data_IF_115072715164
#
_entry.id   IF_115072715164
#
_cell.length_a   1.000
_cell.length_b   1.000
_cell.length_c   1.000
_cell.angle_alpha   90.00
_cell.angle_beta   90.00
_cell.angle_gamma   90.00
#
_symmetry.space_group_name_H-M   'P 1'
#
loop_
_entity.id
_entity.type
_entity.pdbx_description
1 polymer ?
#
# COMPACT_ATOMS: atom_id res chain seq x y z
N UNK A 1 -25.70 55.64 -21.23
CA UNK A 1 -24.53 55.06 -21.52
C UNK A 1 -23.96 54.14 -19.84
N UNK A 2 -23.50 53.15 -20.30
CA UNK A 2 -23.64 52.27 -19.10
C UNK A 2 -24.29 50.82 -18.43
N UNK A 3 -25.15 50.91 -19.40
CA UNK A 3 -25.71 49.52 -19.55
C UNK A 3 -25.16 48.19 -19.99
N UNK A 4 -23.65 48.40 -20.59
CA UNK A 4 -23.04 47.30 -21.74
C UNK A 4 -21.69 46.88 -20.59
N UNK A 5 -21.47 47.06 -19.46
CA UNK A 5 -20.28 46.36 -18.34
C UNK A 5 -20.42 45.17 -18.06
N UNK A 6 -21.92 44.64 -17.80
CA UNK A 6 -22.39 43.31 -17.19
C UNK A 6 -22.70 41.91 -17.63
N UNK A 7 -22.91 42.50 -19.49
CA UNK A 7 -23.14 41.75 -20.82
C UNK A 7 -21.37 40.31 -20.81
N UNK A 8 -20.92 41.25 -20.42
CA UNK A 8 -19.26 40.62 -20.99
C UNK A 8 -18.63 39.68 -20.08
N UNK A 9 -19.19 40.08 -19.14
CA UNK A 9 -18.94 38.63 -17.35
C UNK A 9 -19.39 37.50 -17.58
N UNK A 10 -20.41 37.32 -18.18
CA UNK A 10 -21.34 35.80 -18.15
C UNK A 10 -21.17 35.31 -19.46
N UNK A 11 -20.84 35.68 -20.35
CA UNK A 11 -20.50 34.51 -21.66
C UNK A 11 -19.61 33.83 -21.68
N UNK A 12 -17.89 34.40 -21.01
CA UNK A 12 -16.78 33.71 -20.65
C UNK A 12 -16.80 32.83 -19.81
N UNK A 13 -18.35 32.77 -18.94
CA UNK A 13 -18.35 31.21 -18.00
C UNK A 13 -19.21 30.03 -18.96
N UNK A 14 -19.36 30.24 -19.79
CA UNK A 14 -20.68 28.85 -20.11
C UNK A 14 -19.84 28.24 -21.24
N UNK A 15 -18.53 28.72 -21.78
CA UNK A 15 -17.83 27.68 -22.51
C UNK A 15 -17.07 26.66 -22.45
N UNK A 16 -16.68 26.14 -20.56
CA UNK A 16 -16.36 24.84 -19.96
C UNK A 16 -17.07 24.26 -19.58
N UNK A 17 -18.53 23.86 -20.08
CA UNK A 17 -19.20 22.69 -19.80
C UNK A 17 -19.73 21.69 -20.85
N UNK A 18 -18.93 21.83 -21.52
CA UNK A 18 -19.27 21.14 -23.16
C UNK A 18 -18.28 20.07 -23.53
N UNK A 19 -17.32 20.09 -22.28
CA UNK A 19 -15.94 18.95 -22.84
C UNK A 19 -16.56 17.31 -22.54
N UNK A 20 -17.12 17.50 -22.34
CA UNK A 20 -17.92 15.46 -22.19
C UNK A 20 -19.17 15.24 -22.64
N UNK A 21 -19.07 14.95 -23.64
CA UNK A 21 -20.29 14.54 -24.70
C UNK A 21 -20.04 13.98 -25.82
N UNK A 22 -19.28 12.78 -26.19
CA UNK A 22 -19.96 11.30 -26.75
C UNK A 22 -18.73 10.99 -27.25
N UNK A 23 -19.06 9.43 -26.98
CA UNK A 23 -18.98 8.55 -27.89
C UNK A 23 -19.29 7.22 -27.67
N UNK A 24 -20.20 6.46 -28.35
CA UNK A 24 -21.04 5.27 -28.57
C UNK A 24 -22.33 4.46 -28.10
N UNK A 25 -22.84 4.30 -28.91
CA UNK A 25 -24.40 3.92 -28.54
C UNK A 25 -24.79 2.32 -28.16
N UNK A 26 -25.85 2.22 -27.27
CA UNK A 26 -26.06 1.11 -26.25
C UNK A 26 -25.91 -0.12 -27.68
N UNK A 27 -25.39 -1.36 -26.93
CA UNK A 27 -25.97 -2.68 -26.73
C UNK A 27 -26.17 -3.36 -26.29
N UNK A 28 -27.60 -3.84 -26.03
CA UNK A 28 -28.40 -4.54 -24.81
C UNK A 28 -28.10 -6.34 -25.24
N UNK A 29 -27.23 -6.28 -24.20
CA UNK A 29 -26.99 -7.87 -23.82
C UNK A 29 -27.38 -8.22 -22.57
N UNK A 30 -28.42 -9.45 -22.59
CA UNK A 30 -28.45 -10.02 -21.15
C UNK A 30 -27.61 -10.56 -20.42
N UNK A 31 -27.50 -10.05 -19.54
CA UNK A 31 -26.40 -10.30 -18.48
C UNK A 31 -27.00 -11.66 -17.43
N UNK A 32 -26.50 -12.82 -17.89
CA UNK A 32 -26.84 -13.95 -16.51
C UNK A 32 -26.03 -13.11 -15.80
N UNK A 33 -26.30 -13.68 -13.93
CA UNK A 33 -26.15 -12.76 -13.09
C UNK A 33 -24.69 -13.72 -12.85
N UNK A 34 -23.62 -12.47 -13.21
CA UNK A 34 -22.23 -13.06 -12.49
C UNK A 34 -22.25 -12.84 -11.46
N UNK A 35 -21.63 -13.54 -10.34
CA UNK A 35 -21.42 -13.55 -8.93
C UNK A 35 -20.16 -13.03 -8.75
N UNK A 36 -20.64 -11.55 -8.66
CA UNK A 36 -19.31 -10.63 -8.48
C UNK A 36 -18.91 -10.94 -6.79
N UNK A 37 -18.25 -11.98 -6.75
CA UNK A 37 -17.17 -12.06 -5.76
C UNK A 37 -16.24 -10.60 -6.16
N UNK A 38 -16.00 -9.46 -5.27
CA UNK A 38 -15.42 -8.73 -5.13
C UNK A 38 -13.73 -9.12 -5.58
N UNK A 39 -13.24 -9.20 -6.89
CA UNK A 39 -11.79 -9.47 -6.27
C UNK A 39 -11.07 -8.71 -6.20
N UNK A 40 -10.08 -8.70 -4.88
CA UNK A 40 -9.55 -7.85 -4.68
C UNK A 40 -8.23 -7.51 -5.88
N UNK A 41 -8.48 -6.36 -5.97
CA UNK A 41 -7.38 -5.82 -7.14
C UNK A 41 -5.95 -5.80 -6.65
N UNK A 42 -5.81 -5.46 -5.83
CA UNK A 42 -5.11 -5.90 -4.71
C UNK A 42 -3.94 -7.01 -4.55
N UNK A 43 -2.77 -6.80 -5.67
CA UNK A 43 -1.60 -7.85 -6.00
C UNK A 43 -0.35 -7.71 -5.05
N UNK A 44 -0.17 -8.24 -3.73
CA UNK A 44 0.68 -8.55 -3.35
C UNK A 44 1.77 -9.79 -3.43
N UNK A 45 2.70 -9.71 -4.35
CA UNK A 45 4.32 -10.49 -4.53
C UNK A 45 4.56 -11.07 -2.61
N UNK A 46 4.86 -11.90 -2.78
CA UNK A 46 5.50 -13.18 -2.04
C UNK A 46 4.85 -14.49 -1.64
N UNK A 47 6.23 -15.17 -0.99
CA UNK A 47 5.38 -17.02 -0.80
C UNK A 47 4.26 -16.85 0.33
N UNK A 48 4.22 -17.69 0.26
CA UNK A 48 2.71 -18.41 2.05
C UNK A 48 4.49 -18.41 3.30
N UNK A 49 3.83 -18.70 4.28
CA UNK A 49 4.45 -18.92 5.31
C UNK A 49 3.25 -19.36 6.19
N UNK A 50 3.83 -19.47 7.89
CA UNK A 50 3.33 -19.83 8.85
C UNK A 50 3.89 -19.28 10.04
N UNK A 51 4.09 -18.00 10.17
CA UNK A 51 4.41 -17.45 11.96
C UNK A 51 3.04 -16.85 12.40
N UNK A 52 3.46 -17.53 13.56
CA UNK A 52 1.97 -17.84 14.71
C UNK A 52 2.42 -16.98 15.78
N UNK A 53 1.93 -15.66 15.87
CA UNK A 53 2.01 -15.66 17.43
C UNK A 53 0.60 -15.22 17.74
N UNK A 54 0.24 -14.69 19.10
CA UNK A 54 -0.72 -15.30 20.22
C UNK A 54 -1.66 -14.70 19.62
N UNK A 55 -1.20 -13.08 19.11
CA UNK A 55 -2.33 -12.16 18.59
C UNK A 55 -2.41 -11.86 16.64
N UNK A 56 -1.36 -12.34 16.23
CA UNK A 56 -1.53 -11.84 14.63
C UNK A 56 -1.01 -13.46 14.68
N UNK A 57 -1.24 -13.79 13.16
CA UNK A 57 -1.03 -14.68 12.07
C UNK A 57 -0.43 -14.31 10.92
N UNK A 58 1.10 -14.54 10.40
CA UNK A 58 1.86 -14.13 9.44
C UNK A 58 1.50 -14.86 8.47
N UNK A 59 0.94 -14.37 7.09
CA UNK A 59 0.48 -15.92 6.28
C UNK A 59 1.49 -15.47 5.20
N UNK A 60 1.78 -14.48 4.68
CA UNK A 60 2.60 -14.04 3.64
C UNK A 60 4.27 -13.43 3.79
N UNK A 61 5.09 -13.76 2.87
CA UNK A 61 6.57 -13.31 3.38
C UNK A 61 6.98 -12.46 2.07
N UNK A 62 7.53 -11.73 2.03
CA UNK A 62 7.96 -10.86 0.65
C UNK A 62 9.52 -10.93 1.11
N UNK A 63 10.12 -11.43 -0.04
CA UNK A 63 11.81 -11.05 -0.11
C UNK A 63 12.39 -12.30 1.31
N UNK A 64 11.62 -12.90 1.27
CA UNK A 64 12.38 -14.11 2.06
C UNK A 64 12.60 -13.92 3.74
N UNK A 65 11.60 -12.63 4.14
CA UNK A 65 11.44 -12.23 5.20
C UNK A 65 11.31 -13.59 6.38
N UNK A 66 10.36 -14.78 6.12
CA UNK A 66 10.35 -16.03 6.74
C UNK A 66 11.45 -17.01 6.92
N UNK A 67 12.81 -16.75 6.24
CA UNK A 67 13.87 -17.31 6.40
C UNK A 67 14.92 -16.16 7.49
N UNK A 68 14.42 -15.02 7.87
CA UNK A 68 15.05 -14.00 8.10
C UNK A 68 14.29 -13.78 9.75
N UNK A 69 13.13 -14.65 9.73
CA UNK A 69 12.30 -14.15 11.01
C UNK A 69 12.10 -15.29 12.02
N UNK A 70 12.55 -15.06 13.68
CA UNK A 70 12.52 -16.03 14.23
C UNK A 70 11.07 -15.75 15.12
N UNK A 71 10.12 -16.52 15.53
CA UNK A 71 9.31 -16.53 16.32
C UNK A 71 9.82 -16.85 17.70
N UNK A 72 10.03 -16.46 18.54
CA UNK A 72 10.00 -17.32 20.30
C UNK A 72 8.78 -17.43 21.33
N UNK A 73 8.68 -18.41 22.17
CA UNK A 73 7.54 -18.49 22.57
C UNK A 73 6.70 -17.33 23.46
N UNK A 74 7.57 -16.31 24.17
CA UNK A 74 6.86 -15.06 23.98
C UNK A 74 6.60 -14.09 23.45
N UNK A 75 6.02 -14.50 22.35
CA UNK A 75 5.48 -13.54 20.81
C UNK A 75 6.36 -12.63 20.61
N UNK A 76 7.97 -12.41 20.57
CA UNK A 76 8.57 -11.38 20.02
C UNK A 76 9.50 -12.47 19.08
N UNK A 77 9.30 -11.49 17.68
CA UNK A 77 9.77 -11.92 16.06
C UNK A 77 10.81 -11.40 16.11
N UNK A 78 12.28 -11.51 16.41
CA UNK A 78 14.04 -11.45 16.13
C UNK A 78 13.85 -11.48 13.68
N UNK A 79 13.87 -10.13 13.46
CA UNK A 79 14.01 -9.87 12.47
C UNK A 79 15.37 -9.57 12.08
N UNK A 80 16.58 -10.32 11.20
CA UNK A 80 17.86 -10.17 11.06
C UNK A 80 17.97 -10.05 9.48
N UNK A 81 17.75 -8.98 9.22
CA UNK A 81 18.43 -8.34 7.60
C UNK A 81 19.92 -8.00 7.39
N UNK A 82 19.78 -8.16 6.12
CA UNK A 82 21.16 -7.78 5.67
C UNK A 82 21.34 -6.59 5.00
N UNK A 83 22.48 -6.34 5.10
CA UNK A 83 22.76 -5.20 3.78
C UNK A 83 22.03 -5.10 2.52
N UNK A 84 21.61 -3.54 2.23
CA UNK A 84 20.81 -3.74 0.75
C UNK A 84 19.51 -3.99 0.92
N UNK A 85 18.54 -3.50 1.88
CA UNK A 85 17.64 -3.77 1.63
C UNK A 85 16.66 -2.73 2.17
N UNK A 86 15.53 -2.50 1.12
CA UNK A 86 14.81 -1.65 1.34
C UNK A 86 13.33 -1.25 0.45
N UNK A 87 12.70 -0.50 1.14
CA UNK A 87 11.04 -0.51 0.67
C UNK A 87 10.57 0.63 0.19
N UNK A 88 10.97 1.39 -1.18
CA UNK A 88 11.02 2.48 -1.15
C UNK A 88 10.00 3.07 -2.39
N UNK A 89 9.31 3.64 -2.88
CA UNK A 89 9.15 4.03 -3.93
C UNK A 89 9.16 5.68 -4.14
N UNK A 90 10.24 5.88 -5.19
CA UNK A 90 10.51 6.77 -6.12
C UNK A 90 9.60 7.62 -6.50
N UNK A 91 8.97 8.79 -5.85
CA UNK A 91 7.94 9.48 -6.79
C UNK A 91 8.53 10.29 -8.29
N UNK A 92 9.67 10.43 -8.60
CA UNK A 92 10.72 9.89 -10.32
C UNK A 92 10.47 8.82 -10.82
N UNK A 93 10.70 7.78 -10.07
CA UNK A 93 11.04 6.31 -9.89
C UNK A 93 12.76 5.77 -10.73
N UNK A 94 13.29 6.65 -10.12
CA UNK A 94 15.04 6.66 -10.53
C UNK A 94 15.23 5.52 -9.39
N UNK A 95 14.90 5.73 -8.03
CA UNK A 95 15.50 5.36 -7.31
C UNK A 95 14.67 4.44 -6.34
N UNK A 96 13.73 3.66 -7.04
CA UNK A 96 12.85 2.45 -5.97
C UNK A 96 13.78 1.37 -5.85
N UNK A 97 13.28 0.81 -4.67
CA UNK A 97 13.41 -0.59 -3.85
C UNK A 97 12.56 -0.91 -3.57
N UNK A 98 12.25 -2.33 -3.94
CA UNK A 98 11.51 -3.35 -3.22
C UNK A 98 12.11 -4.91 -2.41
N UNK A 99 13.04 -4.78 -2.29
CA UNK A 99 13.83 -5.83 -1.45
C UNK A 99 13.83 -6.00 -0.53
N UNK A 100 13.38 -5.27 0.34
CA UNK A 100 12.86 -5.36 2.34
C UNK A 100 12.55 -6.77 2.32
N UNK A 101 13.07 -7.32 3.77
CA UNK A 101 12.32 -8.63 3.87
C UNK A 101 10.94 -8.13 4.57
N UNK A 102 9.93 -8.25 3.84
CA UNK A 102 8.38 -8.33 5.37
C UNK A 102 7.54 -9.39 5.47
N UNK A 103 7.14 -9.46 6.64
CA UNK A 103 6.14 -10.47 6.88
C UNK A 103 4.47 -9.78 7.04
N UNK A 104 3.76 -10.07 6.36
CA UNK A 104 2.28 -9.76 6.17
C UNK A 104 1.06 -10.54 6.67
N UNK A 105 0.53 -10.10 7.39
CA UNK A 105 -0.61 -10.67 8.17
C UNK A 105 -2.06 -10.31 7.18
N UNK A 106 -2.80 -10.74 6.98
CA UNK A 106 -4.36 -10.43 6.41
C UNK A 106 -5.23 -9.79 7.29
N UNK A 107 -5.51 -8.83 7.09
CA UNK A 107 -6.63 -7.88 7.83
C UNK A 107 -7.84 -7.80 7.37
N UNK A 108 -8.65 -8.08 8.66
CA UNK A 108 -10.26 -7.30 8.08
C UNK A 108 -10.44 -6.02 8.33
N UNK A 109 -10.35 -5.77 7.02
CA UNK A 109 -10.36 -3.86 6.64
C UNK A 109 -11.81 -3.50 6.52
N UNK A 110 -13.30 -4.64 6.92
CA UNK A 110 -14.41 -3.81 6.80
C UNK A 110 -15.08 -3.24 8.07
N UNK A 111 -14.01 -3.45 9.25
CA UNK A 111 -14.07 -3.03 10.47
C UNK A 111 -12.72 -2.27 10.39
N UNK A 112 -12.98 -1.16 11.62
CA UNK A 112 -12.02 -0.64 12.47
C UNK A 112 -11.04 -1.53 13.14
N UNK A 113 -9.34 -1.29 13.03
CA UNK A 113 -8.47 -2.04 13.44
C UNK A 113 -7.43 -0.78 13.98
N UNK A 114 -6.91 -1.94 15.15
CA UNK A 114 -5.61 -1.11 15.69
C UNK A 114 -4.32 -2.10 15.96
N UNK A 115 -3.37 -1.69 15.04
CA UNK A 115 -2.08 -2.67 15.28
C UNK A 115 -1.26 -1.79 15.71
N UNK A 116 -0.93 -2.28 17.66
CA UNK A 116 0.32 -2.11 18.30
C UNK A 116 1.27 -2.78 18.04
N UNK A 117 2.30 -2.44 18.23
CA UNK A 117 3.64 -3.21 18.31
C UNK A 117 4.46 -2.71 18.61
N UNK A 118 5.25 -3.09 19.88
CA UNK A 118 6.80 -2.53 20.83
C UNK A 118 7.84 -3.22 20.11
N UNK A 119 8.43 -2.06 19.18
CA UNK A 119 9.67 -2.37 17.98
C UNK A 119 11.15 -1.84 18.95
N UNK A 120 11.88 -3.17 18.94
CA UNK A 120 13.38 -2.34 19.30
C UNK A 120 14.38 -2.63 18.28
N UNK A 121 14.47 -1.31 17.39
CA UNK A 121 15.54 -1.62 16.19
C UNK A 121 17.36 -2.11 17.45
N UNK A 122 18.07 -2.39 16.19
CA UNK A 122 19.41 -2.87 16.89
C UNK A 122 19.89 -1.89 15.72
N UNK A 123 20.25 -0.72 15.47
CA UNK A 123 21.28 0.17 14.75
C UNK A 123 22.32 -0.29 15.12
N UNK A 124 23.52 0.22 13.80
CA UNK A 124 24.57 -0.25 13.35
C UNK A 124 25.40 0.96 13.63
N UNK A 125 26.65 1.54 13.81
CA UNK A 125 27.12 2.79 13.91
C UNK A 125 27.64 2.97 12.23
N UNK A 126 27.70 1.97 11.58
CA UNK A 126 28.28 2.50 10.37
C UNK A 126 26.77 2.07 9.29
N UNK A 127 25.68 1.90 10.11
CA UNK A 127 24.37 1.37 9.13
C UNK A 127 23.91 2.43 8.48
N UNK A 128 24.25 3.98 7.98
CA UNK A 128 23.34 4.35 7.45
C UNK A 128 22.03 4.33 6.51
N UNK A 129 20.81 4.55 7.05
CA UNK A 129 19.55 3.89 6.52
C UNK A 129 19.14 2.64 7.15
N UNK A 130 19.33 1.71 8.61
CA UNK A 130 18.93 0.81 9.11
C UNK A 130 17.32 1.28 9.25
N UNK A 131 16.57 0.41 9.46
CA UNK A 131 15.06 0.35 9.48
C UNK A 131 14.30 -0.64 10.34
N UNK A 132 13.58 0.20 11.24
CA UNK A 132 12.61 -1.04 11.74
C UNK A 132 11.70 -0.38 10.99
N UNK A 133 10.55 -1.79 10.79
CA UNK A 133 9.18 -0.30 10.11
C UNK A 133 8.18 -2.07 10.21
N UNK A 134 7.02 -0.87 10.20
CA UNK A 134 5.88 -1.10 10.44
C UNK A 134 5.20 -0.92 8.96
N UNK A 135 4.48 -1.99 8.81
CA UNK A 135 3.67 -1.90 7.45
C UNK A 135 2.18 -2.02 7.27
N UNK A 136 1.75 -0.25 6.83
CA UNK A 136 0.03 -0.95 6.61
C UNK A 136 0.14 -1.33 4.75
N UNK A 137 -0.31 -2.69 4.46
CA UNK A 137 0.47 -2.50 3.21
C UNK A 137 -1.07 -3.29 2.39
N UNK A 138 -1.13 -2.11 0.93
CA UNK A 138 -2.64 -2.64 0.27
C UNK A 138 -1.95 -4.20 -0.93
N UNK A 139 -0.72 -3.26 -1.56
CA UNK A 139 -0.33 -3.81 -2.30
C UNK A 139 1.16 -3.38 -3.14
N UNK A 140 2.03 -3.88 -3.97
CA UNK A 140 3.41 -3.85 -4.25
C UNK A 140 3.66 -2.20 -4.25
N UNK A 141 2.49 -1.62 -4.99
CA UNK A 141 2.88 -0.30 -5.20
C UNK A 141 2.24 0.79 -4.11
N UNK A 142 1.56 0.37 -2.99
CA UNK A 142 0.67 1.19 -2.13
C UNK A 142 0.75 0.08 -0.94
N UNK A 143 0.99 1.49 0.03
CA UNK A 143 1.68 1.09 1.25
C UNK A 143 1.89 2.47 2.25
N UNK A 144 2.15 1.87 3.71
CA UNK A 144 2.70 3.15 4.53
C UNK A 144 3.32 1.98 5.27
N UNK A 145 4.58 3.12 5.39
CA UNK A 145 5.69 2.48 6.21
C UNK A 145 5.38 3.79 7.61
N UNK A 146 5.80 3.20 8.81
CA UNK A 146 6.11 3.72 9.95
C UNK A 146 7.75 3.37 10.49
N UNK A 147 8.37 4.03 10.41
CA UNK A 147 10.15 3.65 10.72
C UNK A 147 10.77 4.28 11.39
N UNK A 148 11.49 3.40 12.24
CA UNK A 148 12.58 3.93 12.73
C UNK A 148 13.64 3.35 11.97
N UNK A 149 14.53 5.20 11.78
CA UNK A 149 15.55 4.88 11.18
C UNK A 149 16.76 5.34 11.62
N UNK A 150 17.92 5.84 11.04
CA UNK A 150 19.13 6.25 11.52
C UNK A 150 19.84 6.68 10.56
#
# INVERSE_FOLDING_TARGET
MKSNFYFFCILSVLTLLLACGNNNQKEVSEVTPKNNKKVDSAFVNGTLCDIKLPNIHFTKSINGADTLAKADANGKVIFRAGEKKDYFSDPNGELSNNTAPILLSKVDNTKPFTLISKVTPEFTEKGLYNAGVLYIYVNDNFYQKFCFEQ
#
